data_IF_772228567289
#
_entry.id   IF_772228567289
#
_cell.length_a   1.000
_cell.length_b   1.000
_cell.length_c   1.000
_cell.angle_alpha   90.00
_cell.angle_beta   90.00
_cell.angle_gamma   90.00
#
_symmetry.space_group_name_H-M   'P 1'
#
loop_
_entity.id
_entity.type
_entity.pdbx_description
1 polymer ?
#
# COMPACT_ATOMS: atom_id res chain seq x y z
N UNK A 1 2.73 -9.49 33.40
CA UNK A 1 1.56 -8.53 32.50
C UNK A 1 1.20 -7.40 33.32
N UNK A 2 1.24 -6.38 32.87
CA UNK A 2 0.75 -4.95 33.58
C UNK A 2 -0.54 -4.71 32.60
N UNK A 3 -1.83 -4.60 34.05
CA UNK A 3 -2.98 -4.71 33.46
C UNK A 3 -3.42 -3.13 33.02
N UNK A 4 -4.02 -3.38 31.94
CA UNK A 4 -4.61 -1.94 31.46
C UNK A 4 -5.70 -1.90 31.22
N UNK A 5 -6.71 -1.25 31.81
CA UNK A 5 -8.00 -1.17 31.40
C UNK A 5 -8.51 -0.29 30.85
N UNK A 6 -9.48 -0.08 30.01
CA UNK A 6 -10.16 0.93 29.06
C UNK A 6 -11.88 1.06 29.97
N UNK A 7 -11.07 2.34 30.48
CA UNK A 7 -12.57 2.83 30.87
C UNK A 7 -13.49 3.86 30.63
N UNK A 8 -14.71 3.60 30.76
CA UNK A 8 -15.99 4.41 29.84
C UNK A 8 -15.35 6.10 29.50
N UNK A 9 -14.98 6.25 30.62
CA UNK A 9 -14.36 7.61 30.05
C UNK A 9 -13.62 7.79 29.27
N UNK A 10 -12.51 6.85 28.99
CA UNK A 10 -11.70 6.89 27.90
C UNK A 10 -12.53 6.92 26.43
N UNK A 11 -13.42 5.98 26.43
CA UNK A 11 -14.36 6.09 24.73
C UNK A 11 -15.25 7.34 24.71
N UNK A 12 -15.02 8.00 25.67
CA UNK A 12 -15.89 9.79 25.92
C UNK A 12 -14.76 10.87 25.82
N UNK A 13 -13.33 10.40 24.95
CA UNK A 13 -12.66 11.00 24.20
C UNK A 13 -13.10 12.19 23.79
N UNK A 14 -12.97 13.03 23.38
CA UNK A 14 -13.24 13.48 21.92
C UNK A 14 -12.81 13.31 20.76
N UNK A 15 -11.53 12.68 20.62
CA UNK A 15 -10.89 12.09 19.55
C UNK A 15 -11.23 10.66 19.54
N UNK A 16 -11.38 9.82 20.24
CA UNK A 16 -12.19 8.82 20.03
C UNK A 16 -13.68 8.55 19.31
N UNK A 17 -14.12 10.06 19.67
CA UNK A 17 -15.78 9.75 19.51
C UNK A 17 -15.46 10.22 17.92
N UNK A 18 -14.72 11.05 17.36
CA UNK A 18 -15.27 11.53 16.24
C UNK A 18 -14.32 11.02 15.35
N UNK A 19 -12.98 9.61 15.78
CA UNK A 19 -12.58 8.65 14.82
C UNK A 19 -13.72 8.17 14.04
N UNK A 20 -13.53 7.70 12.66
CA UNK A 20 -14.20 6.75 12.02
C UNK A 20 -14.62 5.40 12.72
N UNK A 21 -15.97 5.27 12.61
CA UNK A 21 -15.91 3.63 13.21
C UNK A 21 -15.10 2.56 12.85
N UNK A 22 -14.30 2.39 11.78
CA UNK A 22 -13.75 1.61 10.91
C UNK A 22 -12.21 1.79 11.61
N UNK A 23 -11.81 2.92 12.24
CA UNK A 23 -10.42 3.06 12.89
C UNK A 23 -10.36 2.78 14.12
N UNK A 24 -11.67 2.56 15.31
CA UNK A 24 -11.82 2.81 16.55
C UNK A 24 -11.44 1.01 17.21
N UNK A 25 -11.31 0.33 16.41
CA UNK A 25 -10.38 -0.87 16.89
C UNK A 25 -9.47 -0.74 16.77
N UNK A 26 -8.49 -0.49 15.71
CA UNK A 26 -7.50 0.62 15.94
C UNK A 26 -6.80 1.53 17.22
N UNK A 27 -7.49 2.45 17.30
CA UNK A 27 -7.41 3.19 18.53
C UNK A 27 -7.39 1.88 19.40
N UNK A 28 -8.43 1.44 19.88
CA UNK A 28 -8.70 0.84 20.92
C UNK A 28 -7.11 -0.30 21.43
N UNK A 29 -6.64 -0.91 20.41
CA UNK A 29 -5.05 -1.40 20.23
C UNK A 29 -4.20 -0.74 20.43
N UNK A 30 -4.49 0.48 19.99
CA UNK A 30 -2.83 1.50 20.60
C UNK A 30 -2.73 1.58 21.69
N UNK A 31 -4.02 1.93 22.63
CA UNK A 31 -3.96 1.93 24.05
C UNK A 31 -3.40 0.84 25.11
N UNK A 32 -3.50 -0.08 23.85
CA UNK A 32 -3.23 -1.47 24.83
C UNK A 32 -1.63 -1.70 24.38
N UNK A 33 -1.01 -1.13 23.17
CA UNK A 33 0.25 -1.79 22.69
C UNK A 33 1.08 -0.80 22.44
N UNK A 34 1.02 0.76 23.13
CA UNK A 34 1.95 1.47 23.39
C UNK A 34 2.50 1.73 24.49
N UNK A 35 3.92 2.40 25.11
CA UNK A 35 4.03 2.62 26.01
C UNK A 35 3.13 3.19 27.21
N UNK A 36 3.72 3.29 28.57
CA UNK A 36 2.93 3.64 29.51
C UNK A 36 2.31 5.40 29.43
N UNK A 37 3.03 6.20 28.81
CA UNK A 37 2.92 7.54 28.24
C UNK A 37 2.25 7.78 26.87
N UNK A 38 1.39 6.53 26.11
CA UNK A 38 1.00 6.42 24.85
C UNK A 38 1.96 6.88 23.94
N UNK A 39 3.32 6.27 23.59
CA UNK A 39 4.04 6.62 22.66
C UNK A 39 4.87 5.00 22.05
N UNK A 40 5.09 5.14 20.89
CA UNK A 40 5.07 4.06 20.42
C UNK A 40 6.32 4.37 18.84
N UNK A 41 6.84 3.65 18.51
CA UNK A 41 7.50 4.18 16.97
C UNK A 41 6.81 3.71 15.89
N UNK A 42 6.71 4.33 15.10
CA UNK A 42 5.27 4.28 13.74
C UNK A 42 6.21 3.26 12.57
N UNK A 43 5.63 2.32 13.27
CA UNK A 43 6.12 1.13 12.24
C UNK A 43 4.86 0.18 11.41
N UNK A 44 4.15 0.46 10.53
CA UNK A 44 2.62 -0.23 10.50
C UNK A 44 2.45 -1.55 10.74
N UNK A 45 3.89 -2.53 9.97
CA UNK A 45 3.90 -3.98 9.77
C UNK A 45 4.00 -4.43 11.15
N UNK A 46 4.23 -3.53 12.20
CA UNK A 46 5.00 -4.11 13.83
C UNK A 46 3.14 -3.93 14.71
N UNK A 47 2.77 -2.39 13.92
CA UNK A 47 1.29 -1.86 14.79
C UNK A 47 0.32 -3.36 13.95
N UNK A 48 0.46 -3.36 12.73
CA UNK A 48 -0.51 -4.23 12.28
C UNK A 48 -0.13 -5.77 13.16
N UNK A 49 0.73 -6.36 13.58
CA UNK A 49 0.95 -7.47 13.97
C UNK A 49 0.67 -8.02 15.36
N UNK A 50 0.93 -7.01 16.00
CA UNK A 50 0.19 -6.42 17.20
C UNK A 50 -1.50 -6.79 17.47
N UNK A 51 -1.90 -5.95 16.51
CA UNK A 51 -3.81 -5.55 16.65
C UNK A 51 -4.34 -6.69 15.98
N UNK A 52 -3.87 -7.16 15.03
CA UNK A 52 -4.40 -7.43 13.61
C UNK A 52 -3.39 -8.86 13.78
N UNK A 53 -2.98 -9.88 14.67
CA UNK A 53 -2.29 -11.20 14.22
C UNK A 53 -2.78 -12.32 13.48
N UNK A 54 -2.20 -11.85 12.50
CA UNK A 54 -2.04 -13.23 11.51
C UNK A 54 -2.87 -12.85 10.08
N UNK A 55 -3.25 -11.09 10.25
CA UNK A 55 -4.36 -10.82 8.98
C UNK A 55 -3.03 -9.93 7.97
N UNK A 56 -2.85 -9.65 7.02
CA UNK A 56 -2.54 -8.69 6.07
C UNK A 56 -3.24 -7.58 5.87
N UNK A 57 -2.69 -7.08 7.30
CA UNK A 57 -3.50 -5.62 7.77
C UNK A 57 -3.12 -4.15 7.75
N UNK A 58 -1.35 -4.77 7.09
CA UNK A 58 -1.10 -3.07 6.83
C UNK A 58 -1.54 -1.75 6.21
N UNK A 59 -1.75 -2.17 4.97
CA UNK A 59 -2.67 -1.03 4.06
C UNK A 59 -3.95 -0.54 5.23
N UNK A 60 -4.37 -1.21 5.65
CA UNK A 60 -5.46 -0.75 6.42
C UNK A 60 -5.42 0.02 7.97
N UNK A 61 -4.06 -0.49 8.83
CA UNK A 61 -3.45 0.64 9.73
C UNK A 61 -2.70 1.70 9.26
N UNK A 62 -1.98 1.35 8.19
CA UNK A 62 -1.81 2.93 7.57
C UNK A 62 -3.62 4.29 7.41
N UNK A 63 -3.82 3.66 7.08
CA UNK A 63 -5.41 4.26 6.78
C UNK A 63 -5.84 5.24 7.79
N UNK A 64 -5.81 3.85 8.81
CA UNK A 64 -6.84 4.10 10.24
C UNK A 64 -6.22 4.97 10.68
N UNK A 65 -4.64 5.05 11.07
CA UNK A 65 -3.73 5.63 11.73
C UNK A 65 -3.69 7.08 11.41
N UNK A 66 -3.92 7.70 10.08
CA UNK A 66 -4.31 8.89 9.21
C UNK A 66 -5.47 9.37 9.89
N UNK A 67 -6.71 8.68 9.77
CA UNK A 67 -7.75 8.68 9.84
C UNK A 67 -7.79 9.35 12.11
N UNK A 68 -7.09 8.41 12.76
CA UNK A 68 -7.06 9.05 13.96
C UNK A 68 -6.21 10.14 14.20
N UNK A 69 -5.13 10.21 13.31
CA UNK A 69 -4.26 11.87 13.43
C UNK A 69 -5.31 13.16 13.15
N UNK A 70 -6.65 12.79 12.31
CA UNK A 70 -7.05 13.60 11.64
C UNK A 70 -8.15 14.03 12.76
N UNK A 71 -8.59 12.96 13.30
CA UNK A 71 -9.70 12.88 14.75
C UNK A 71 -8.89 13.63 16.05
N UNK A 72 -7.71 13.94 15.91
CA UNK A 72 -7.33 14.44 17.36
C UNK A 72 -6.71 13.11 18.12
N UNK A 73 -6.55 12.15 17.72
CA UNK A 73 -6.90 11.24 18.47
C UNK A 73 -4.99 10.60 19.06
N UNK A 74 -4.29 10.40 17.83
CA UNK A 74 -2.89 10.56 18.27
C UNK A 74 -1.98 11.79 17.39
N UNK A 75 -1.20 11.76 17.61
CA UNK A 75 0.05 12.77 16.84
C UNK A 75 0.78 12.03 16.45
N UNK A 76 1.53 12.37 14.99
CA UNK A 76 2.80 11.83 14.42
C UNK A 76 3.71 12.65 14.26
N UNK A 77 4.95 12.35 14.81
CA UNK A 77 5.96 13.42 15.21
C UNK A 77 7.31 12.25 14.73
N UNK A 78 8.64 13.46 14.23
CA UNK A 78 9.43 12.92 13.94
C UNK A 78 10.57 12.69 15.20
N UNK A 79 10.76 12.42 15.53
CA UNK A 79 12.17 11.84 16.62
C UNK A 79 13.71 10.91 16.54
N UNK A 80 14.71 11.43 16.40
CA UNK A 80 15.92 10.27 16.56
C UNK A 80 15.50 10.09 14.89
N UNK A 81 15.30 10.53 13.97
CA UNK A 81 15.20 9.53 12.51
C UNK A 81 14.19 8.95 12.32
N UNK A 82 13.43 8.44 13.21
CA UNK A 82 12.14 8.02 12.96
C UNK A 82 11.14 8.47 13.01
N UNK A 83 9.87 8.13 12.19
CA UNK A 83 8.52 8.49 12.76
C UNK A 83 8.15 7.79 13.99
N UNK A 84 7.19 8.52 14.98
CA UNK A 84 6.70 8.13 16.10
C UNK A 84 5.37 9.04 16.42
N UNK A 85 4.44 7.64 17.09
CA UNK A 85 3.28 8.38 17.31
C UNK A 85 3.18 8.43 19.04
N UNK A 86 2.59 9.25 19.11
CA UNK A 86 1.69 10.21 20.80
C UNK A 86 0.33 9.90 20.88
N UNK A 87 -0.34 9.05 21.62
CA UNK A 87 -1.56 9.01 22.10
C UNK A 87 -2.12 10.55 22.40
N UNK A 88 -2.74 11.12 22.36
CA UNK A 88 -3.31 12.44 23.10
C UNK A 88 -4.04 12.18 24.58
N UNK A 89 -5.08 10.75 24.53
CA UNK A 89 -4.84 10.30 25.87
C UNK A 89 -4.20 9.43 25.90
N UNK A 90 -3.90 8.80 27.18
CA UNK A 90 -3.38 7.35 27.59
C UNK A 90 -4.40 6.78 28.64
N UNK A 91 -4.26 5.13 28.45
CA UNK A 91 -4.98 4.80 29.67
C UNK A 91 -4.18 4.68 31.24
N UNK A 92 -5.00 4.94 31.89
CA UNK A 92 -4.54 5.14 33.28
C UNK A 92 -4.03 3.77 34.18
N UNK A 93 -2.40 3.63 34.20
CA UNK A 93 -1.45 2.56 34.20
C UNK A 93 -1.19 2.80 35.58
N UNK A 94 -0.74 1.63 36.44
CA UNK A 94 0.13 2.23 37.87
C UNK A 94 1.50 2.42 37.37
N UNK A 95 1.72 3.45 37.47
CA UNK A 95 3.44 3.74 37.17
C UNK A 95 4.34 3.84 38.41
N UNK A 96 4.06 2.99 39.21
CA UNK A 96 5.00 3.41 40.55
C UNK A 96 6.03 2.31 40.44
N UNK A 97 6.15 1.17 39.67
CA UNK A 97 6.98 0.43 39.22
C UNK A 97 7.67 0.46 38.52
N UNK A 98 7.11 0.88 37.17
CA UNK A 98 7.42 1.18 35.83
C UNK A 98 8.81 1.89 35.69
N UNK A 99 10.25 1.59 34.57
CA UNK A 99 10.69 1.74 34.66
C UNK A 99 10.74 3.09 33.39
N UNK A 100 11.46 3.99 33.22
CA UNK A 100 11.39 5.40 32.52
C UNK A 100 10.96 4.90 30.65
N UNK A 101 9.91 5.78 30.06
CA UNK A 101 9.92 5.36 28.60
C UNK A 101 11.37 5.33 27.56
N UNK A 102 11.62 4.74 27.39
CA UNK A 102 12.70 4.64 25.73
C UNK A 102 12.29 5.38 25.02
N UNK A 103 10.89 5.98 24.55
CA UNK A 103 10.48 6.42 23.40
C UNK A 103 10.76 7.99 23.67
N UNK A 104 11.26 8.84 22.81
CA UNK A 104 11.71 10.29 22.56
C UNK A 104 10.12 10.86 23.26
N UNK A 105 10.53 12.08 23.89
CA UNK A 105 8.91 13.09 23.91
C UNK A 105 8.56 13.48 22.54
N UNK A 106 7.67 13.89 22.25
CA UNK A 106 7.29 14.61 20.82
C UNK A 106 7.93 16.28 21.52
N UNK A 107 8.23 17.00 19.87
CA UNK A 107 9.13 18.23 20.37
C UNK A 107 7.92 19.43 21.52
N UNK A 108 8.52 19.86 21.86
CA UNK A 108 7.51 20.49 23.26
C UNK A 108 6.63 21.04 22.33
N UNK A 109 5.33 21.00 22.08
CA UNK A 109 4.31 21.78 22.18
C UNK A 109 4.72 22.51 23.83
N UNK A 110 5.11 23.83 23.83
CA UNK A 110 4.34 24.38 25.55
C UNK A 110 3.29 24.25 25.68
N UNK A 111 2.90 23.41 26.48
CA UNK A 111 1.26 23.61 26.95
C UNK A 111 1.19 24.52 27.76
N UNK A 112 1.35 26.03 27.22
CA UNK A 112 0.91 27.65 28.12
C UNK A 112 0.29 27.75 27.14
N UNK A 113 -1.15 28.23 27.79
CA UNK A 113 -2.23 28.82 27.08
C UNK A 113 -1.73 30.27 27.18
N UNK A 114 -1.23 30.80 25.57
CA UNK A 114 -0.90 32.25 25.59
C UNK A 114 -1.02 32.08 23.79
N UNK A 115 -2.40 32.72 23.16
CA UNK A 115 -2.68 33.14 22.26
C UNK A 115 -1.97 34.20 22.35
N UNK A 116 -0.84 34.09 21.36
CA UNK A 116 0.24 34.95 20.82
C UNK A 116 -0.32 34.88 19.37
N UNK A 117 -1.27 35.20 18.95
CA UNK A 117 -1.82 35.94 17.17
C UNK A 117 -0.77 36.93 17.18
N UNK A 118 0.26 36.64 16.19
CA UNK A 118 0.93 37.93 15.47
C UNK A 118 2.35 36.77 14.82
N UNK A 119 2.39 35.86 13.99
CA UNK A 119 3.51 35.13 13.08
C UNK A 119 2.84 33.97 12.27
N UNK A 120 2.12 33.70 12.54
CA UNK A 120 1.43 31.90 12.19
C UNK A 120 0.79 31.59 11.18
N UNK A 121 0.66 33.05 10.32
CA UNK A 121 -0.16 33.05 8.61
C UNK A 121 1.34 32.87 7.78
N UNK A 122 2.80 33.26 8.65
CA UNK A 122 3.57 33.33 7.46
C UNK A 122 4.07 31.78 7.27
N UNK A 123 4.14 31.15 8.21
CA UNK A 123 4.64 29.77 8.27
C UNK A 123 3.53 28.78 7.71
N UNK A 124 2.17 28.76 7.57
CA UNK A 124 1.25 28.26 7.24
C UNK A 124 1.01 28.50 5.64
N UNK A 125 1.57 29.69 5.14
CA UNK A 125 1.26 29.90 4.11
C UNK A 125 2.64 29.58 3.38
N UNK A 126 3.71 29.77 4.03
CA UNK A 126 4.86 28.58 3.48
C UNK A 126 4.55 26.86 3.50
N UNK A 127 4.15 26.62 4.65
CA UNK A 127 3.79 25.30 4.63
C UNK A 127 2.92 24.76 3.19
N UNK A 128 2.18 25.45 3.07
CA UNK A 128 0.61 25.66 2.27
C UNK A 128 1.29 25.44 0.65
N UNK A 129 1.93 26.27 0.84
CA UNK A 129 2.91 26.51 -0.35
C UNK A 129 3.67 25.29 -0.75
N UNK A 130 4.81 24.77 -0.13
CA UNK A 130 5.93 23.33 0.15
C UNK A 130 4.62 22.13 -0.26
N UNK A 131 3.53 22.18 0.37
CA UNK A 131 2.30 21.23 0.03
C UNK A 131 2.08 21.24 -1.30
N UNK A 132 1.50 22.55 -1.64
CA UNK A 132 1.19 22.26 -2.99
C UNK A 132 2.24 21.76 -3.91
N UNK A 133 3.58 22.47 -3.91
CA UNK A 133 4.66 22.05 -4.79
C UNK A 133 4.99 20.44 -5.15
N UNK A 134 4.60 20.17 -3.91
CA UNK A 134 4.85 18.64 -3.91
C UNK A 134 3.45 18.04 -4.07
N UNK A 135 2.47 18.51 -3.95
CA UNK A 135 1.06 17.69 -4.56
C UNK A 135 1.61 17.69 -6.09
N UNK A 136 2.01 18.73 -7.28
CA UNK A 136 2.29 18.95 -8.12
C UNK A 136 3.51 18.41 -9.04
N UNK A 137 4.34 17.60 -8.11
CA UNK A 137 5.52 16.69 -8.63
C UNK A 137 4.81 15.14 -8.47
N UNK A 138 3.89 14.89 -7.33
CA UNK A 138 3.06 13.63 -7.19
C UNK A 138 2.07 13.38 -8.56
N UNK A 139 1.39 14.81 -8.83
CA UNK A 139 0.67 14.90 -9.94
C UNK A 139 0.97 14.62 -11.45
N UNK A 140 2.53 15.06 -11.61
CA UNK A 140 3.04 14.81 -12.79
C UNK A 140 3.84 13.52 -12.63
N UNK A 141 4.33 12.64 -11.49
CA UNK A 141 4.83 11.53 -11.65
C UNK A 141 3.58 10.63 -11.80
N UNK A 142 2.15 10.89 -11.50
CA UNK A 142 0.40 10.01 -11.88
C UNK A 142 0.58 10.41 -13.14
N UNK A 143 0.34 11.47 -13.74
CA UNK A 143 0.57 11.76 -15.04
C UNK A 143 1.44 10.99 -16.56
N UNK A 144 2.96 10.82 -16.02
CA UNK A 144 3.68 9.66 -16.29
C UNK A 144 2.89 8.78 -16.50
N UNK A 145 2.91 8.10 -14.75
CA UNK A 145 2.56 6.44 -14.91
C UNK A 145 1.14 6.45 -15.95
N UNK A 146 0.29 7.48 -15.80
CA UNK A 146 -0.67 7.10 -16.71
C UNK A 146 -0.59 7.37 -18.14
N UNK A 147 -0.01 7.91 -18.52
CA UNK A 147 0.62 8.16 -19.74
C UNK A 147 1.28 6.78 -20.57
N UNK A 148 2.32 6.05 -19.42
CA UNK A 148 2.28 4.72 -19.68
C UNK A 148 1.69 4.04 -19.67
N UNK A 149 1.24 3.91 -18.60
CA UNK A 149 0.09 2.48 -18.93
C UNK A 149 -0.74 2.66 -19.63
N UNK A 150 -1.53 3.66 -20.05
CA UNK A 150 -2.19 4.27 -21.53
C UNK A 150 -1.88 3.79 -22.97
N UNK A 151 -0.24 3.69 -23.02
CA UNK A 151 0.51 3.19 -23.86
C UNK A 151 0.79 1.41 -23.62
N UNK A 152 0.32 1.04 -22.74
CA UNK A 152 0.20 -0.97 -23.05
C UNK A 152 -0.29 -1.19 -24.00
N UNK A 153 0.23 -1.76 -24.53
CA UNK A 153 -0.32 -2.99 -25.49
C UNK A 153 -1.46 -3.67 -24.83
N UNK A 154 -2.59 -3.56 -25.37
CA UNK A 154 -3.40 -5.00 -25.47
C UNK A 154 -2.97 -6.18 -24.97
N UNK A 155 -2.96 -6.99 -24.15
CA UNK A 155 -2.84 -8.57 -24.48
C UNK A 155 -2.89 -9.70 -25.43
N UNK A 156 -1.51 -9.98 -26.36
CA UNK A 156 -2.37 -10.76 -27.29
C UNK A 156 -3.17 -11.69 -27.03
N UNK A 157 -3.79 -11.95 -27.87
CA UNK A 157 -4.94 -13.21 -28.37
C UNK A 157 -4.44 -14.59 -28.19
N UNK A 158 -4.56 -15.76 -27.28
CA UNK A 158 -4.01 -16.56 -27.72
C UNK A 158 -3.62 -17.98 -28.66
N UNK A 159 -2.73 -17.60 -29.13
CA UNK A 159 -2.46 -18.19 -30.57
C UNK A 159 -3.62 -19.59 -30.47
N UNK A 160 -3.77 -20.37 -29.34
CA UNK A 160 -5.08 -22.08 -29.54
C UNK A 160 -6.09 -21.24 -29.64
N UNK A 161 -6.64 -20.32 -30.27
CA UNK A 161 -8.00 -19.71 -30.36
C UNK A 161 -8.33 -19.61 -31.74
N UNK A 162 -6.96 -19.57 -32.53
CA UNK A 162 -7.13 -19.13 -34.16
C UNK A 162 -6.13 -20.92 -34.62
N UNK A 163 -6.17 -21.10 -34.01
CA UNK A 163 -5.61 -22.48 -34.14
C UNK A 163 -6.26 -23.66 -35.25
N UNK A 164 -6.11 -24.19 -36.12
CA UNK A 164 -6.77 -25.06 -36.81
C UNK A 164 -7.08 -26.29 -35.54
N UNK A 165 -8.60 -26.77 -35.98
CA UNK A 165 -8.98 -28.26 -35.29
C UNK A 165 -7.47 -29.30 -34.74
N UNK A 166 -7.49 -29.90 -33.89
CA UNK A 166 -6.53 -30.78 -33.48
C UNK A 166 -7.21 -32.45 -33.87
N UNK A 167 -8.45 -32.28 -34.01
CA UNK A 167 -9.47 -33.91 -34.89
C UNK A 167 -10.12 -33.38 -36.15
N UNK A 168 -9.86 -34.50 -36.49
CA UNK A 168 -11.02 -34.76 -37.66
C UNK A 168 -12.35 -34.29 -37.69
N UNK A 169 -13.20 -33.80 -38.81
CA UNK A 169 -14.33 -33.91 -38.82
C UNK A 169 -15.33 -34.54 -38.18
N UNK A 170 -15.10 -36.22 -38.13
CA UNK A 170 -16.18 -37.10 -37.25
C UNK A 170 -15.40 -36.82 -35.68
N UNK A 171 -13.93 -36.46 -35.21
CA UNK A 171 -13.38 -35.90 -33.82
C UNK A 171 -12.99 -34.78 -33.76
N UNK A 172 -13.59 -33.67 -33.53
CA UNK A 172 -13.25 -32.34 -33.48
C UNK A 172 -12.39 -32.09 -32.23
N UNK A 173 -12.44 -33.12 -31.23
CA UNK A 173 -11.51 -33.08 -30.11
C UNK A 173 -10.12 -34.28 -30.05
N UNK A 174 -10.37 -34.88 -31.11
CA UNK A 174 -9.74 -36.28 -31.33
C UNK A 174 -10.03 -36.55 -30.83
N UNK A 175 -9.38 -37.79 -31.09
CA UNK A 175 -9.54 -39.58 -30.26
C UNK A 175 -8.32 -39.77 -30.16
N UNK A 176 -8.38 -40.64 -28.62
CA UNK A 176 -7.18 -41.40 -28.36
C UNK A 176 -6.74 -43.03 -29.28
N UNK A 177 -7.42 -43.85 -30.01
CA UNK A 177 -7.35 -44.39 -30.46
C UNK A 177 -6.85 -43.95 -32.08
N UNK A 178 -5.89 -45.11 -32.94
CA UNK A 178 -5.12 -44.76 -34.32
C UNK A 178 -6.94 -44.24 -34.91
N UNK A 179 -6.38 -42.63 -35.26
CA UNK A 179 -7.80 -42.33 -36.59
C UNK A 179 -6.26 -41.75 -37.12
N UNK A 180 -6.57 -42.58 -38.51
CA UNK A 180 -5.12 -41.38 -39.26
C UNK A 180 -5.63 -40.27 -39.82
N UNK A 181 -6.93 -39.80 -40.14
CA UNK A 181 -7.39 -38.12 -39.96
C UNK A 181 -7.08 -37.30 -39.06
N UNK A 182 -6.90 -37.97 -37.62
CA UNK A 182 -6.68 -37.15 -36.18
C UNK A 182 -5.73 -36.59 -35.87
N UNK A 183 -4.55 -37.76 -36.72
CA UNK A 183 -2.88 -37.79 -37.05
C UNK A 183 -2.57 -36.75 -37.75
N UNK A 184 -3.76 -36.77 -38.55
CA UNK A 184 -3.43 -35.28 -39.55
C UNK A 184 -3.27 -34.08 -39.10
N UNK A 185 -5.10 -34.42 -39.21
CA UNK A 185 -5.19 -32.88 -38.06
C UNK A 185 -4.36 -32.66 -36.79
N UNK A 186 -3.78 -33.26 -36.20
CA UNK A 186 -2.75 -32.92 -34.96
C UNK A 186 -1.02 -32.68 -35.58
N UNK A 187 -0.95 -33.31 -36.87
CA UNK A 187 0.21 -32.75 -37.60
C UNK A 187 0.47 -31.18 -38.03
N UNK A 188 -1.19 -31.06 -38.49
CA UNK A 188 -1.23 -29.34 -39.50
C UNK A 188 -1.70 -28.79 -38.15
N UNK A 189 -1.97 -29.15 -37.29
CA UNK A 189 -2.04 -27.93 -36.04
C UNK A 189 -0.93 -28.13 -35.17
N UNK A 190 -0.22 -28.60 -35.03
CA UNK A 190 1.19 -28.58 -34.51
C UNK A 190 2.36 -27.73 -35.61
N UNK A 191 2.28 -28.11 -37.05
CA UNK A 191 2.75 -27.25 -37.87
C UNK A 191 2.14 -25.69 -37.66
N UNK A 192 1.13 -25.72 -37.82
CA UNK A 192 0.69 -24.34 -37.72
C UNK A 192 0.90 -23.01 -36.15
N UNK A 193 0.94 -23.86 -35.06
CA UNK A 193 1.92 -23.59 -34.09
C UNK A 193 3.15 -23.01 -34.34
N UNK A 194 4.26 -24.12 -34.69
CA UNK A 194 5.49 -24.14 -34.80
C UNK A 194 5.14 -22.82 -35.59
N UNK A 195 4.91 -22.69 -36.80
CA UNK A 195 4.86 -21.15 -38.02
C UNK A 195 4.35 -20.02 -36.88
N UNK A 196 3.96 -20.14 -36.37
CA UNK A 196 2.88 -18.97 -35.46
C UNK A 196 4.21 -18.34 -34.83
N UNK A 197 4.64 -19.36 -34.34
CA UNK A 197 5.98 -18.72 -32.74
C UNK A 197 7.02 -18.72 -33.55
N UNK A 198 7.29 -19.33 -34.73
CA UNK A 198 8.85 -18.36 -35.74
C UNK A 198 8.42 -17.45 -36.21
N UNK A 199 6.96 -16.54 -36.72
CA UNK A 199 6.65 -15.59 -37.22
C UNK A 199 7.23 -14.55 -35.83
N UNK A 200 6.67 -14.97 -35.17
CA UNK A 200 6.24 -13.69 -33.37
C UNK A 200 8.27 -14.03 -33.56
N UNK A 201 9.09 -14.69 -33.33
CA UNK A 201 10.17 -14.40 -33.03
C UNK A 201 10.97 -13.84 -33.98
N UNK A 202 10.21 -13.64 -35.16
CA UNK A 202 11.10 -13.20 -36.65
C UNK A 202 10.78 -11.79 -36.28
N UNK A 203 9.54 -11.30 -36.17
CA UNK A 203 8.84 -10.09 -35.64
C UNK A 203 9.31 -9.50 -34.45
N UNK A 204 9.74 -10.17 -33.37
CA UNK A 204 10.64 -9.87 -32.09
C UNK A 204 12.04 -9.23 -32.75
N UNK A 205 12.21 -10.02 -33.39
CA UNK A 205 13.96 -9.80 -33.25
C UNK A 205 14.10 -8.95 -34.60
N UNK A 206 13.23 -8.51 -35.53
CA UNK A 206 13.31 -7.37 -36.38
C UNK A 206 13.13 -6.03 -35.89
N UNK A 207 12.25 -6.00 -34.83
CA UNK A 207 11.75 -5.09 -34.20
C UNK A 207 13.11 -4.74 -32.93
N UNK A 208 13.74 -5.38 -32.79
CA UNK A 208 15.23 -5.16 -32.29
C UNK A 208 16.25 -4.68 -32.75
N UNK A 209 15.86 -5.18 -33.95
CA UNK A 209 17.05 -4.90 -35.00
C UNK A 209 17.19 -3.30 -35.32
N UNK A 210 16.00 -2.67 -35.57
CA UNK A 210 15.57 -1.51 -36.13
C UNK A 210 15.32 -0.39 -34.95
N UNK A 211 15.68 -0.73 -33.33
CA UNK A 211 15.56 0.22 -32.36
C UNK A 211 16.70 1.15 -32.47
N UNK A 212 16.26 2.03 -31.96
CA UNK A 212 17.78 3.17 -32.58
C UNK A 212 19.12 2.74 -31.48
N UNK A 213 20.44 2.44 -32.55
CA UNK A 213 21.34 1.65 -32.26
C UNK A 213 22.33 2.52 -31.04
N UNK A 214 22.27 1.57 -29.52
CA UNK A 214 23.17 2.47 -28.94
C UNK A 214 24.71 2.58 -29.41
N UNK A 215 24.53 3.46 -29.60
CA UNK A 215 26.22 4.47 -29.75
C UNK A 215 27.36 3.64 -28.76
N UNK A 216 27.66 2.61 -28.99
CA UNK A 216 28.77 2.20 -27.93
C UNK A 216 30.07 3.64 -28.01
N UNK A 217 29.54 4.29 -26.15
CA UNK A 217 30.57 4.61 -25.67
C UNK A 217 31.93 4.20 -25.36
#
# INVERSE_FOLDING_TARGET
>A
MRQRTIATDDLRFPGYMRAPHEAKPTAQGLWLHTDLTGRRELVPELIAADIYPGQAAVPMVIDHLLMLEESGFLTIYQARGSEWISLRRTLKADTRTAPPSDCPPPPGHDSSRHVVALEGESARERAEARVRAEQVERDGEWAAWRERAERAAPPRRPLLLDAPPIGCVDHPNGRRENCGPCGTARRQHDRWLAQQRYTDQLVNWETQADGPGDEPW
#
